data_IF_892783914603
#
_entry.id   IF_892783914603
#
_cell.length_a   1.000
_cell.length_b   1.000
_cell.length_c   1.000
_cell.angle_alpha   90.00
_cell.angle_beta   90.00
_cell.angle_gamma   90.00
#
_symmetry.space_group_name_H-M   'P 1'
#
loop_
_entity.id
_entity.type
_entity.pdbx_description
1 polymer ?
#
# COMPACT_ATOMS: atom_id res chain seq x y z
N UNK A 1 28.44 -5.83 0.77
CA UNK A 1 26.91 -4.59 0.65
C UNK A 1 25.73 -5.75 1.22
N UNK A 2 25.21 -4.86 2.40
CA UNK A 2 24.14 -5.22 2.53
C UNK A 2 22.90 -5.22 1.28
N UNK A 3 22.13 -6.12 1.27
CA UNK A 3 21.17 -6.81 -0.08
C UNK A 3 19.90 -5.58 0.11
N UNK A 4 19.62 -4.87 1.08
CA UNK A 4 18.28 -4.10 1.37
C UNK A 4 18.63 -2.80 1.59
N UNK A 5 19.94 -2.33 1.30
CA UNK A 5 20.85 -0.81 1.99
C UNK A 5 21.93 -0.14 1.09
N UNK A 6 21.41 0.84 0.88
CA UNK A 6 22.51 1.53 -0.03
C UNK A 6 22.51 0.73 -1.53
N UNK A 7 21.39 0.31 -1.69
CA UNK A 7 20.77 -0.23 -3.41
C UNK A 7 20.35 0.82 -4.15
N UNK A 8 20.52 0.84 -5.66
CA UNK A 8 19.71 1.73 -6.40
C UNK A 8 18.28 2.24 -5.98
N UNK A 9 17.50 1.31 -5.47
CA UNK A 9 15.84 2.09 -5.30
C UNK A 9 15.77 2.55 -4.10
N UNK A 10 17.22 2.47 -2.65
CA UNK A 10 16.95 3.52 -1.98
C UNK A 10 17.42 4.87 -2.55
N UNK A 11 18.61 4.77 -3.73
CA UNK A 11 18.73 6.56 -3.75
C UNK A 11 17.62 7.06 -4.64
N UNK A 12 16.85 6.24 -5.87
CA UNK A 12 16.33 6.97 -6.78
C UNK A 12 14.85 6.73 -6.76
N UNK A 13 13.84 5.29 -6.09
CA UNK A 13 12.92 5.40 -6.06
C UNK A 13 12.19 5.44 -4.24
N UNK A 14 12.67 5.53 -3.31
CA UNK A 14 12.46 5.72 -2.06
C UNK A 14 12.04 6.95 -2.07
N UNK A 15 12.67 8.45 -2.21
CA UNK A 15 12.50 9.69 -1.71
C UNK A 15 10.88 9.70 -3.02
N UNK A 16 11.71 9.05 -4.04
CA UNK A 16 9.93 9.39 -4.79
C UNK A 16 8.68 8.93 -4.29
N UNK A 17 8.81 7.62 -3.51
CA UNK A 17 7.48 7.31 -3.17
C UNK A 17 7.33 7.84 -1.65
N UNK A 18 8.08 8.13 -0.74
CA UNK A 18 7.98 8.58 0.21
C UNK A 18 7.76 10.29 0.05
N UNK A 19 7.86 11.15 -0.99
CA UNK A 19 7.61 12.21 -1.14
C UNK A 19 5.77 12.16 -1.46
N UNK A 20 5.66 10.73 -2.93
CA UNK A 20 3.95 10.81 -2.81
C UNK A 20 3.30 10.14 -2.07
N UNK A 21 3.78 9.42 -1.20
CA UNK A 21 3.18 8.59 -0.05
C UNK A 21 2.85 9.95 1.69
N UNK A 22 3.30 10.75 1.67
CA UNK A 22 3.21 11.89 2.36
C UNK A 22 4.54 11.55 3.82
N UNK A 23 5.61 10.62 3.67
CA UNK A 23 6.45 10.20 4.68
C UNK A 23 7.68 11.00 4.72
N UNK A 24 8.63 11.30 6.24
CA UNK A 24 7.75 10.52 7.26
C UNK A 24 6.75 11.23 7.69
N UNK A 25 5.60 10.09 8.56
CA UNK A 25 4.55 11.26 9.26
C UNK A 25 5.59 11.95 10.79
N UNK A 26 4.75 13.11 10.88
CA UNK A 26 5.38 13.65 12.64
C UNK A 26 4.45 12.79 13.38
N UNK A 27 5.51 12.48 14.45
CA UNK A 27 4.77 11.36 15.90
C UNK A 27 5.49 12.16 16.82
N UNK A 28 4.86 12.66 17.63
CA UNK A 28 5.40 12.31 19.09
C UNK A 28 5.95 11.23 20.06
N UNK A 29 7.26 10.10 19.32
CA UNK A 29 7.52 9.66 20.03
C UNK A 29 8.70 9.90 21.04
N UNK A 30 8.45 8.66 22.30
CA UNK A 30 9.15 9.23 23.88
C UNK A 30 10.53 9.85 23.52
N UNK A 31 11.23 8.99 22.96
CA UNK A 31 13.06 9.04 22.84
C UNK A 31 13.12 9.51 20.84
N UNK A 32 14.12 9.43 20.65
CA UNK A 32 14.90 9.59 19.63
C UNK A 32 15.11 8.24 18.89
N UNK A 33 15.57 7.56 19.71
CA UNK A 33 16.13 6.28 19.43
C UNK A 33 14.75 5.09 18.43
N UNK A 34 13.57 5.83 19.01
CA UNK A 34 12.09 5.09 18.66
C UNK A 34 11.99 5.72 17.36
N UNK A 35 12.32 6.91 16.58
CA UNK A 35 12.07 8.02 16.04
C UNK A 35 12.85 6.95 14.48
N UNK A 36 14.09 6.73 14.95
CA UNK A 36 15.45 6.29 13.98
C UNK A 36 14.57 4.78 13.81
N UNK A 37 14.28 3.87 14.84
CA UNK A 37 13.81 2.64 14.61
C UNK A 37 12.55 2.88 13.58
N UNK A 38 11.79 3.80 13.51
CA UNK A 38 10.24 3.97 13.06
C UNK A 38 10.73 4.14 11.25
N UNK A 39 11.53 5.24 11.79
CA UNK A 39 12.39 5.39 10.20
C UNK A 39 12.81 4.18 8.98
N UNK A 40 14.08 3.44 10.09
CA UNK A 40 14.17 2.61 9.16
C UNK A 40 13.15 1.24 8.73
N UNK A 41 12.62 1.15 9.65
CA UNK A 41 11.09 -0.01 9.19
C UNK A 41 10.68 0.68 7.87
N UNK A 42 10.24 1.67 8.15
CA UNK A 42 9.80 2.17 7.21
C UNK A 42 10.19 2.63 5.58
N UNK A 43 11.79 2.88 5.93
CA UNK A 43 12.33 2.78 4.73
C UNK A 43 12.53 1.60 4.11
N UNK A 44 12.75 0.33 5.02
CA UNK A 44 12.90 -1.21 4.88
C UNK A 44 11.75 -1.58 4.16
N UNK A 45 10.82 -1.44 4.60
CA UNK A 45 9.46 -1.69 4.62
C UNK A 45 8.72 -1.03 3.06
N UNK A 46 8.84 -0.18 2.89
CA UNK A 46 8.74 0.55 1.50
C UNK A 46 9.48 -0.50 0.57
N UNK A 47 10.62 -0.48 0.61
CA UNK A 47 11.98 -1.07 0.01
C UNK A 47 10.22 -2.71 -0.43
N UNK A 48 10.40 -3.79 1.03
CA UNK A 48 9.29 -4.85 0.65
C UNK A 48 8.36 -4.26 0.03
N UNK A 49 7.41 -3.67 0.14
CA UNK A 49 6.31 -3.32 -0.39
C UNK A 49 6.44 -3.09 -1.96
N UNK A 50 7.39 -2.85 -2.11
CA UNK A 50 7.55 -3.37 -4.21
C UNK A 50 8.12 -4.25 -4.63
N UNK A 51 8.71 -5.18 -3.81
CA UNK A 51 9.04 -5.74 -3.82
C UNK A 51 8.25 -7.68 -4.10
N UNK A 52 8.63 -7.81 -6.19
CA UNK A 52 7.26 -8.83 -6.07
C UNK A 52 8.08 -10.15 -5.99
N UNK A 53 7.72 -11.22 -5.54
CA UNK A 53 8.12 -12.39 -4.98
C UNK A 53 9.02 -13.39 -6.01
N UNK A 54 8.54 -12.93 -7.44
CA UNK A 54 9.72 -13.23 -8.37
C UNK A 54 11.18 -13.25 -8.37
N UNK A 55 11.78 -11.92 -7.35
CA UNK A 55 12.71 -11.90 -7.10
C UNK A 55 13.52 -12.38 -6.64
N UNK A 56 13.25 -12.93 -5.27
CA UNK A 56 13.93 -13.38 -3.94
C UNK A 56 12.96 -13.99 -3.03
N UNK A 57 11.77 -14.43 -3.45
CA UNK A 57 10.89 -15.35 -2.59
C UNK A 57 11.47 -16.75 -2.40
N UNK A 58 12.28 -17.20 -3.04
CA UNK A 58 13.10 -18.39 -3.13
C UNK A 58 14.18 -18.66 -1.98
N UNK A 59 14.97 -17.58 -1.88
CA UNK A 59 16.04 -17.29 -1.22
C UNK A 59 15.33 -17.19 0.32
N UNK A 60 14.21 -16.41 0.40
CA UNK A 60 13.72 -16.36 1.61
C UNK A 60 12.38 -15.62 1.79
N UNK A 61 11.14 -16.27 2.41
CA UNK A 61 9.82 -16.29 2.08
C UNK A 61 9.66 -14.97 2.83
N UNK A 62 10.22 -13.93 3.39
CA UNK A 62 10.41 -12.57 3.94
C UNK A 62 10.36 -11.39 2.68
N UNK A 63 11.14 -11.62 1.76
CA UNK A 63 12.08 -11.17 0.61
C UNK A 63 10.98 -10.90 -0.92
N UNK A 64 9.99 -10.25 0.10
CA UNK A 64 8.56 -9.81 -0.78
C UNK A 64 7.61 -9.27 -0.07
N UNK A 65 6.48 -8.77 -0.62
CA UNK A 65 5.54 -7.53 -0.29
C UNK A 65 4.31 -8.65 0.63
N UNK A 66 4.15 -10.02 0.22
CA UNK A 66 3.05 -10.82 1.05
C UNK A 66 2.47 -10.70 2.11
N UNK A 67 3.17 -11.14 2.91
CA UNK A 67 3.07 -10.55 4.48
C UNK A 67 2.47 -9.15 4.50
N UNK A 68 2.90 -8.21 3.87
CA UNK A 68 2.48 -7.21 4.26
C UNK A 68 0.91 -6.99 3.36
N UNK A 69 1.10 -7.35 2.22
CA UNK A 69 -0.22 -7.46 1.52
C UNK A 69 -1.16 -8.01 2.32
N UNK A 70 -0.84 -8.82 3.16
CA UNK A 70 -2.04 -9.68 3.93
C UNK A 70 -2.43 -9.31 4.67
N UNK A 71 -1.51 -8.23 5.47
CA UNK A 71 -1.85 -7.27 6.73
C UNK A 71 -2.66 -5.88 6.18
N UNK A 72 -2.16 -5.77 5.04
CA UNK A 72 -3.32 -4.61 4.21
C UNK A 72 -4.26 -4.79 4.02
N UNK A 73 -4.71 -6.04 3.40
CA UNK A 73 -5.92 -6.67 3.25
C UNK A 73 -7.19 -6.35 4.31
N UNK A 74 -6.50 -7.30 5.12
CA UNK A 74 -7.51 -7.17 6.42
C UNK A 74 -7.45 -5.82 7.29
N UNK A 75 -6.41 -4.54 7.12
CA UNK A 75 -6.78 -3.42 7.64
C UNK A 75 -8.04 -2.59 7.10
N UNK A 76 -7.42 -2.48 5.41
CA UNK A 76 -8.54 -2.05 4.89
C UNK A 76 -9.76 -2.63 4.97
N UNK A 77 -10.06 -3.68 5.00
CA UNK A 77 -11.65 -4.34 5.18
C UNK A 77 -12.35 -3.38 6.32
N UNK A 78 -11.41 -3.44 7.40
CA UNK A 78 -11.85 -3.28 8.96
C UNK A 78 -11.97 -1.29 8.81
N UNK A 79 -10.92 -0.95 8.13
CA UNK A 79 -11.18 0.65 7.77
C UNK A 79 -12.15 1.29 6.67
N UNK A 80 -12.59 0.39 5.68
CA UNK A 80 -13.93 0.48 4.70
C UNK A 80 -15.09 0.46 5.53
N UNK A 81 -15.23 -0.69 6.30
CA UNK A 81 -16.40 -1.07 7.39
C UNK A 81 -16.89 -0.04 8.23
N UNK A 82 -15.61 0.29 9.33
CA UNK A 82 -16.23 1.18 9.92
C UNK A 82 -16.44 2.82 9.48
N UNK A 83 -15.84 3.24 8.22
CA UNK A 83 -16.46 4.42 7.29
C UNK A 83 -17.58 4.27 7.04
N UNK A 84 -18.34 3.32 5.97
CA UNK A 84 -19.20 2.80 5.81
C UNK A 84 -20.34 2.90 7.06
N UNK A 85 -19.86 2.02 8.22
CA UNK A 85 -20.78 1.85 9.06
C UNK A 85 -20.96 3.69 9.60
N UNK A 86 -19.84 4.47 9.74
CA UNK A 86 -20.19 5.81 10.49
C UNK A 86 -20.74 6.95 9.77
N UNK A 87 -20.42 6.65 8.50
CA UNK A 87 -21.41 7.45 7.21
C UNK A 87 -22.49 7.10 7.09
N UNK A 88 -22.89 6.11 7.24
CA UNK A 88 -24.68 5.56 6.63
C UNK A 88 -25.41 4.76 7.87
N UNK A 89 -25.08 5.12 8.94
CA UNK A 89 -25.52 4.79 10.29
C UNK A 89 -27.11 3.59 9.85
N UNK A 90 -28.13 4.43 9.22
CA UNK A 90 -29.75 3.81 9.22
C UNK A 90 -29.37 3.18 7.60
N UNK A 91 -28.11 2.70 7.09
CA UNK A 91 -28.57 2.05 5.86
C UNK A 91 -28.77 0.74 5.72
N UNK A 92 -29.72 -0.13 5.10
CA UNK A 92 -29.51 -1.65 5.12
C UNK A 92 -28.26 -2.11 5.15
N UNK A 93 -28.53 -3.25 6.25
CA UNK A 93 -27.31 -4.05 6.03
C UNK A 93 -26.35 -4.65 4.65
N UNK A 94 -27.55 -4.82 3.88
CA UNK A 94 -27.41 -5.82 2.32
C UNK A 94 -26.41 -4.52 1.69
N UNK A 95 -27.18 -3.54 1.60
CA UNK A 95 -26.64 -2.05 0.68
C UNK A 95 -25.14 -1.88 1.45
N UNK A 96 -24.99 -1.90 2.96
CA UNK A 96 -23.35 -1.88 3.25
C UNK A 96 -22.42 -2.93 2.67
N UNK A 97 -23.07 -4.22 2.90
CA UNK A 97 -22.53 -4.93 2.38
C UNK A 97 -21.72 -5.02 1.01
N UNK A 98 -22.81 -4.97 0.68
CA UNK A 98 -22.58 -4.61 -1.26
C UNK A 98 -21.54 -3.43 -1.39
N UNK A 99 -21.73 -1.98 -0.54
CA UNK A 99 -20.96 -0.90 -0.87
C UNK A 99 -19.80 -1.44 -0.80
N UNK A 100 -19.29 -1.63 0.29
CA UNK A 100 -17.89 -2.31 1.10
C UNK A 100 -17.66 -3.26 0.07
N UNK A 101 -17.88 -4.24 -0.51
CA UNK A 101 -17.52 -5.20 -1.33
C UNK A 101 -17.10 -4.59 -2.70
N UNK A 102 -17.80 -3.54 -3.50
CA UNK A 102 -17.74 -2.80 -4.46
C UNK A 102 -16.51 -1.57 -4.58
N UNK A 103 -16.15 -1.54 -3.76
CA UNK A 103 -15.13 -0.39 -2.98
C UNK A 103 -14.01 -0.97 -2.91
N UNK A 104 -14.00 -2.07 -1.83
CA UNK A 104 -12.57 -3.03 -1.83
C UNK A 104 -12.31 -3.88 -2.86
N UNK A 105 -13.42 -4.33 -3.92
CA UNK A 105 -12.50 -5.31 -4.89
C UNK A 105 -11.09 -4.71 -5.91
N UNK A 106 -10.32 -5.86 -5.44
CA UNK A 106 -9.21 -6.01 -5.77
C UNK A 106 -9.03 -5.03 -7.13
N UNK A 107 -10.14 -4.74 -7.75
CA UNK A 107 -9.81 -4.04 -9.37
C UNK A 107 -9.80 -2.44 -9.08
N UNK A 108 -10.47 -1.68 -8.41
CA UNK A 108 -9.81 -0.52 -7.59
C UNK A 108 -8.45 0.16 -6.99
N UNK A 109 -7.64 -0.75 -5.94
CA UNK A 109 -6.91 -0.54 -5.28
C UNK A 109 -5.32 -0.03 -6.45
N UNK A 110 -5.70 -0.95 -7.31
CA UNK A 110 -4.25 -1.17 -8.17
C UNK A 110 -4.44 -0.12 -9.36
N UNK A 111 -5.61 0.74 -9.55
CA UNK A 111 -6.06 1.98 -10.26
C UNK A 111 -5.23 2.90 -9.29
N UNK A 112 -6.02 3.42 -8.15
CA UNK A 112 -4.67 4.29 -7.43
C UNK A 112 -3.48 4.32 -7.68
N UNK A 113 -3.01 3.04 -7.20
CA UNK A 113 -1.46 3.03 -7.42
C UNK A 113 -0.98 3.70 -8.77
N UNK A 114 -1.62 3.49 -9.74
CA UNK A 114 -1.22 4.08 -11.38
C UNK A 114 -1.54 5.21 -11.18
N UNK A 115 -2.51 5.98 -11.00
CA UNK A 115 -2.81 6.93 -10.69
C UNK A 115 -1.58 8.33 -9.96
N UNK A 116 -1.02 7.69 -8.76
CA UNK A 116 -0.06 8.21 -8.14
C UNK A 116 1.35 7.57 -9.23
N UNK A 117 1.47 7.42 -10.49
CA UNK A 117 2.85 6.76 -11.03
C UNK A 117 3.16 5.42 -10.13
N UNK A 118 2.69 5.04 -8.70
CA UNK A 118 3.66 4.37 -8.24
C UNK A 118 4.41 2.93 -8.33
N UNK A 119 3.23 2.37 -9.54
CA UNK A 119 3.79 1.17 -9.77
C UNK A 119 5.02 0.80 -11.25
N UNK A 120 5.45 1.57 -11.09
CA UNK A 120 6.86 1.87 -11.94
C UNK A 120 8.07 1.48 -11.27
N UNK A 121 7.58 1.59 -9.55
CA UNK A 121 8.74 1.37 -8.65
C UNK A 121 8.88 -0.30 -8.34
N UNK A 122 7.71 -1.03 -9.26
CA UNK A 122 7.90 -2.44 -8.64
C UNK A 122 9.28 -3.19 -9.28
N UNK A 123 9.63 -3.77 -8.09
CA UNK A 123 10.92 -4.65 -8.76
C UNK A 123 10.22 -6.34 -9.17
N UNK A 124 10.33 -6.57 -10.51
CA UNK A 124 10.33 -8.14 -10.49
C UNK A 124 11.98 -8.53 -10.82
N UNK A 125 11.76 -9.87 -10.50
CA UNK A 125 12.72 -10.99 -11.03
C UNK A 125 12.82 -10.55 -12.76
N UNK A 126 13.96 -10.99 -13.30
CA UNK A 126 14.57 -10.31 -14.65
C UNK A 126 13.36 -11.28 -15.52
N UNK A 127 13.38 -12.72 -14.75
CA UNK A 127 12.81 -13.62 -16.14
C UNK A 127 11.51 -13.01 -16.44
N UNK A 128 10.61 -12.30 -15.69
CA UNK A 128 9.40 -11.81 -15.64
C UNK A 128 9.10 -10.63 -15.90
N UNK A 129 10.14 -9.71 -15.76
CA UNK A 129 10.03 -8.63 -16.06
C UNK A 129 9.24 -7.52 -17.27
N UNK A 130 9.91 -8.66 -18.27
CA UNK A 130 8.64 -8.36 -19.75
C UNK A 130 7.49 -8.26 -19.80
N UNK A 131 7.04 -9.67 -19.01
CA UNK A 131 6.22 -10.58 -18.94
C UNK A 131 4.79 -9.11 -18.04
N UNK A 132 5.39 -8.37 -17.46
CA UNK A 132 4.26 -8.15 -16.20
C UNK A 132 4.73 -6.24 -16.83
N UNK A 133 5.48 -6.21 -18.09
CA UNK A 133 5.68 -4.74 -18.67
C UNK A 133 4.38 -4.90 -19.46
N UNK A 134 4.40 -6.37 -20.24
CA UNK A 134 3.16 -5.84 -21.66
C UNK A 134 2.16 -6.74 -21.44
N UNK A 135 2.10 -7.58 -19.84
CA UNK A 135 0.23 -8.33 -20.26
C UNK A 135 -0.34 -7.61 -18.86
N UNK A 136 -1.39 -6.75 -19.09
CA UNK A 136 -2.43 -5.98 -18.16
C UNK A 136 -2.48 -7.23 -16.99
N UNK A 137 -3.04 -8.40 -17.74
CA UNK A 137 -3.85 -9.41 -16.58
C UNK A 137 -2.68 -9.51 -15.58
N UNK A 138 -1.01 -9.58 -15.51
CA UNK A 138 -0.56 -10.57 -14.82
C UNK A 138 -0.29 -8.83 -13.87
N UNK A 139 -0.48 -7.83 -14.69
CA UNK A 139 0.39 -6.17 -13.92
C UNK A 139 -0.62 -6.19 -12.76
N UNK A 140 -2.33 -6.16 -13.36
CA UNK A 140 -2.78 -5.40 -12.41
C UNK A 140 -3.09 -6.26 -10.89
N UNK A 141 -3.23 -7.75 -10.62
CA UNK A 141 -3.20 -7.59 -9.58
C UNK A 141 -1.54 -7.61 -8.88
N UNK A 142 -0.34 -7.55 -9.27
CA UNK A 142 1.04 -6.96 -8.42
C UNK A 142 0.64 -5.73 -8.23
N UNK A 143 0.00 -4.78 -8.65
CA UNK A 143 -0.35 -2.91 -7.99
C UNK A 143 -1.43 -3.10 -7.20
N UNK A 144 -2.06 -4.24 -6.99
CA UNK A 144 -3.46 -4.07 -6.05
C UNK A 144 -2.20 -4.97 -5.05
N UNK A 145 -1.80 -5.92 -4.79
CA UNK A 145 -1.29 -6.09 -3.74
C UNK A 145 0.29 -5.45 -3.24
N UNK A 146 1.11 -4.69 -4.30
CA UNK A 146 1.74 -3.43 -3.71
C UNK A 146 0.98 -2.71 -3.05
N UNK A 147 -0.45 -1.72 -3.53
CA UNK A 147 -1.37 -1.16 -2.85
C UNK A 147 -1.43 -1.95 -1.26
N UNK A 148 -2.11 -3.23 -1.38
CA UNK A 148 -2.07 -3.62 -0.35
C UNK A 148 -1.04 -3.57 0.35
N UNK A 149 0.04 -4.02 0.29
CA UNK A 149 1.45 -4.01 1.29
C UNK A 149 1.40 -2.75 1.77
N UNK A 150 1.02 -1.39 0.67
CA UNK A 150 1.47 -0.21 1.68
C UNK A 150 0.68 0.16 2.80
N UNK A 151 -0.57 -0.46 2.85
CA UNK A 151 -1.34 -0.24 3.76
C UNK A 151 -1.06 -0.90 4.84
N UNK A 152 -0.44 -2.08 4.72
CA UNK A 152 0.03 -3.02 5.77
C UNK A 152 1.34 -2.60 6.43
N UNK A 153 2.00 -1.77 5.52
CA UNK A 153 3.48 -1.22 6.11
C UNK A 153 2.80 -0.17 7.00
N UNK A 154 1.71 0.90 6.60
CA UNK A 154 1.39 2.05 7.05
C UNK A 154 1.19 1.57 8.50
N UNK A 155 0.05 0.25 8.48
CA UNK A 155 -0.31 0.18 9.76
C UNK A 155 0.51 -0.66 10.94
N UNK A 156 1.80 -1.20 10.11
CA UNK A 156 2.75 -1.64 11.28
C UNK A 156 3.49 -0.60 11.53
N UNK A 157 3.33 0.81 11.00
CA UNK A 157 4.44 1.46 11.40
C UNK A 157 4.21 2.61 11.82
N UNK A 158 2.73 3.06 11.61
CA UNK A 158 1.99 4.40 12.04
C UNK A 158 0.59 4.13 12.78
N UNK A 159 0.11 2.30 12.64
CA UNK A 159 -0.99 1.96 12.67
C UNK A 159 -2.58 2.77 12.10
N UNK A 160 -3.72 2.29 12.73
CA UNK A 160 -5.10 2.68 11.88
C UNK A 160 -5.11 3.83 11.08
N UNK A 161 -4.58 5.02 11.69
CA UNK A 161 -4.85 6.57 11.66
C UNK A 161 -3.97 7.08 10.24
N UNK A 162 -3.37 6.17 9.76
CA UNK A 162 -1.87 6.47 9.01
C UNK A 162 -2.57 5.50 7.43
N UNK A 163 -3.17 4.65 7.86
CA UNK A 163 -3.63 3.49 6.68
C UNK A 163 -5.32 4.35 6.59
N UNK A 164 -6.20 5.17 7.46
CA UNK A 164 -7.50 6.28 6.87
C UNK A 164 -6.82 7.18 5.97
N UNK A 165 -5.73 7.96 6.36
CA UNK A 165 -4.72 8.76 5.58
C UNK A 165 -4.40 8.34 3.97
N UNK A 166 -4.00 7.35 4.27
CA UNK A 166 -3.38 7.16 2.59
C UNK A 166 -4.33 6.50 1.99
N UNK A 167 -5.43 5.84 2.74
CA UNK A 167 -6.83 5.30 1.55
C UNK A 167 -7.32 6.55 0.87
N UNK A 168 -7.76 7.73 1.87
CA UNK A 168 -8.93 8.04 1.85
C UNK A 168 -8.21 10.13 1.46
N UNK A 169 -7.00 10.35 2.01
CA UNK A 169 -6.25 11.52 1.00
C UNK A 169 -5.37 11.78 0.53
N UNK A 170 -4.36 10.13 0.53
CA UNK A 170 -3.47 10.31 -0.62
C UNK A 170 -4.27 9.42 -1.91
N UNK A 171 -4.73 8.14 -1.40
CA UNK A 171 -5.71 7.60 -2.70
C UNK A 171 -6.96 7.82 -3.19
N UNK A 172 -7.50 8.54 -2.57
CA UNK A 172 -8.45 9.38 -2.69
C UNK A 172 -9.71 8.17 -2.97
N UNK A 173 -9.75 6.85 -2.04
CA UNK A 173 -10.70 5.89 -2.04
C UNK A 173 -12.27 7.44 -1.76
N UNK A 174 -12.99 6.71 -2.07
CA UNK A 174 -14.79 6.86 -2.54
C UNK A 174 -14.60 8.38 -2.09
N UNK A 175 -14.34 9.03 -3.36
CA UNK A 175 -14.12 10.34 -3.93
C UNK A 175 -16.01 10.23 -4.61
N UNK A 176 -16.51 10.25 -3.51
CA UNK A 176 -17.80 10.69 -4.16
C UNK A 176 -18.17 12.29 -4.26
N UNK A 177 -17.66 12.74 -5.67
CA UNK A 177 -18.10 13.76 -5.87
C UNK A 177 -19.43 14.35 -5.85
N UNK A 178 -19.76 15.34 -4.72
CA UNK A 178 -21.15 15.41 -4.95
C UNK A 178 -21.51 15.73 -5.78
N UNK A 179 -22.82 15.07 -6.14
CA UNK A 179 -23.42 15.52 -7.64
C UNK A 179 -23.81 16.48 -7.80
N UNK A 180 -23.57 17.02 -8.42
CA UNK A 180 -24.12 19.22 -8.59
C UNK A 180 -25.65 18.80 -8.84
N UNK A 181 -26.38 19.37 -7.88
CA UNK A 181 -27.48 19.45 -7.66
C UNK A 181 -28.37 20.12 -8.49
#
# INVERSE_FOLDING_TARGET
MHRFRGNIWDYDCKPKVMQTLGYPQEMNDMTPGITEARNIELGLGLQLCFLHPSKYKLEHPRFCYERLEYLGQKIQDLVMAERLLMKHLDAPGLWLQNRHRRLLMNKYCGRYLRAKHLHHYIIYGESVQDKYAHNRRLRNPANTAVQQALHGLSYAVYGKRDVRRLMFEVFDFEQVQPQEV
#
